data_IF_428159176948
#
_entry.id   IF_428159176948
#
_cell.length_a   1.000
_cell.length_b   1.000
_cell.length_c   1.000
_cell.angle_alpha   90.00
_cell.angle_beta   90.00
_cell.angle_gamma   90.00
#
_symmetry.space_group_name_H-M   'P 1'
#
loop_
_entity.id
_entity.type
_entity.pdbx_description
1 polymer ?
#
# COMPACT_ATOMS: atom_id res chain seq x y z
N UNK A 1 -2.24 -14.75 17.68
CA UNK A 1 -0.82 -13.73 18.21
C UNK A 1 -0.41 -12.78 17.54
N UNK A 2 -0.09 -11.84 18.12
CA UNK A 2 0.59 -10.92 17.15
C UNK A 2 2.10 -10.66 17.77
N UNK A 3 2.99 -10.57 16.65
CA UNK A 3 4.43 -10.56 16.72
C UNK A 3 5.18 -9.71 15.92
N UNK A 4 6.48 -9.76 16.06
CA UNK A 4 7.53 -8.60 15.02
C UNK A 4 7.07 -8.41 13.84
N UNK A 5 6.96 -9.94 13.06
CA UNK A 5 6.17 -9.57 11.39
C UNK A 5 5.05 -8.68 11.38
N UNK A 6 4.27 -8.74 12.03
CA UNK A 6 2.84 -7.59 11.57
C UNK A 6 3.32 -6.42 12.20
N UNK A 7 4.17 -5.78 12.31
CA UNK A 7 4.71 -4.53 12.29
C UNK A 7 5.36 -4.29 10.95
N UNK A 8 6.18 -5.24 10.27
CA UNK A 8 7.05 -5.29 8.75
C UNK A 8 5.91 -5.45 7.94
N UNK A 9 4.70 -5.85 8.03
CA UNK A 9 3.53 -6.05 7.37
C UNK A 9 2.66 -5.17 7.12
N UNK A 10 2.44 -4.57 8.40
CA UNK A 10 2.03 -3.12 8.18
C UNK A 10 2.75 -2.40 8.02
N UNK A 11 3.90 -1.65 8.13
CA UNK A 11 4.61 -0.67 7.89
C UNK A 11 5.00 -0.76 6.08
N UNK A 12 4.87 -2.30 6.10
CA UNK A 12 5.38 -2.73 4.02
C UNK A 12 4.15 -2.38 3.42
N UNK A 13 2.87 -2.59 3.54
CA UNK A 13 1.68 -2.31 3.50
C UNK A 13 1.04 -0.59 3.11
N UNK A 14 1.70 0.32 4.18
CA UNK A 14 1.41 1.87 4.41
C UNK A 14 2.17 1.88 3.41
N UNK A 15 3.66 2.05 3.66
CA UNK A 15 4.66 2.45 2.38
C UNK A 15 4.21 1.78 1.24
N UNK A 16 4.04 1.01 0.59
CA UNK A 16 3.54 0.48 -0.86
C UNK A 16 2.55 1.79 -1.00
N UNK A 17 1.35 1.35 -0.32
CA UNK A 17 -0.06 2.11 -0.69
C UNK A 17 0.25 3.91 -0.86
N UNK A 18 1.19 4.39 0.08
CA UNK A 18 1.48 5.45 -0.17
C UNK A 18 2.63 5.70 -1.23
N UNK A 19 3.41 5.23 -1.57
CA UNK A 19 4.17 5.11 -2.87
C UNK A 19 3.56 5.05 -4.19
N UNK A 20 2.50 3.85 -4.14
CA UNK A 20 1.54 3.78 -5.02
C UNK A 20 0.56 5.09 -5.64
N UNK A 21 0.34 5.38 -4.63
CA UNK A 21 -0.89 6.76 -4.63
C UNK A 21 0.09 8.05 -5.33
N UNK A 22 1.23 8.03 -5.02
CA UNK A 22 2.02 8.87 -5.29
C UNK A 22 2.78 8.41 -7.31
N UNK A 23 2.47 7.08 -7.32
CA UNK A 23 2.53 6.85 -8.72
C UNK A 23 2.13 6.32 -9.85
N UNK A 24 1.92 7.37 -10.44
CA UNK A 24 1.23 7.19 -12.03
C UNK A 24 1.17 6.32 -12.76
N UNK A 25 -0.62 5.63 -13.02
CA UNK A 25 -0.38 4.49 -13.25
C UNK A 25 -0.45 4.79 -14.92
N UNK A 26 0.53 4.22 -15.64
CA UNK A 26 0.51 4.33 -17.03
C UNK A 26 -0.86 3.11 -17.91
N UNK A 27 -1.02 3.28 -19.10
CA UNK A 27 -2.08 2.82 -20.03
C UNK A 27 -1.45 1.38 -19.82
N UNK A 28 -0.60 1.36 -20.55
CA UNK A 28 0.37 0.06 -21.02
C UNK A 28 0.47 -1.25 -19.76
N UNK A 29 0.04 -2.18 -19.91
CA UNK A 29 0.35 -3.36 -18.91
C UNK A 29 1.80 -3.40 -18.94
N UNK A 30 2.72 -3.14 -19.84
CA UNK A 30 3.89 -3.56 -19.81
C UNK A 30 4.99 -2.38 -19.27
N UNK A 31 4.43 -0.79 -19.00
CA UNK A 31 4.49 0.27 -18.24
C UNK A 31 4.02 0.15 -16.54
N UNK A 32 2.94 -0.43 -16.51
CA UNK A 32 2.37 -0.80 -15.21
C UNK A 32 3.47 -1.76 -14.65
N UNK A 33 3.62 -2.92 -15.14
CA UNK A 33 4.79 -3.79 -14.76
C UNK A 33 5.62 -3.30 -14.31
N UNK A 34 6.37 -2.48 -14.68
CA UNK A 34 7.64 -2.06 -14.63
C UNK A 34 7.60 -1.02 -13.43
N UNK A 35 6.42 0.21 -13.79
CA UNK A 35 6.20 0.82 -12.27
C UNK A 35 6.12 0.43 -11.29
N UNK A 36 4.96 -0.86 -10.90
CA UNK A 36 4.99 -1.67 -9.90
C UNK A 36 6.07 -2.49 -9.70
N UNK A 37 6.89 -2.87 -10.20
CA UNK A 37 8.16 -3.57 -9.57
C UNK A 37 9.18 -2.72 -8.91
N UNK A 38 8.73 -1.12 -9.86
CA UNK A 38 10.17 0.11 -9.00
C UNK A 38 9.33 0.61 -7.74
N UNK A 39 8.12 0.74 -7.76
CA UNK A 39 7.54 0.54 -6.07
C UNK A 39 7.51 -0.16 -5.17
N UNK A 40 7.83 -1.63 -5.73
CA UNK A 40 7.97 -2.74 -4.37
C UNK A 40 9.57 -2.62 -4.46
N UNK A 41 10.38 -2.14 -5.17
CA UNK A 41 11.84 -2.40 -5.28
C UNK A 41 12.11 -1.19 -3.69
N UNK A 42 11.51 0.29 -3.84
CA UNK A 42 12.05 0.50 -2.69
C UNK A 42 10.97 -0.14 -1.46
N UNK A 43 9.94 -0.49 -1.27
CA UNK A 43 9.71 -1.32 -0.32
C UNK A 43 10.92 -2.27 0.59
N UNK A 44 11.66 -3.13 -0.95
CA UNK A 44 12.15 -3.98 -0.48
C UNK A 44 13.46 -3.25 -0.04
N UNK A 45 13.93 -2.01 -0.47
CA UNK A 45 14.98 -1.52 0.04
C UNK A 45 14.31 -1.38 1.29
N UNK A 46 13.37 -0.54 1.93
CA UNK A 46 13.41 -0.13 3.24
C UNK A 46 13.38 -1.15 4.28
N UNK A 47 12.46 -2.42 3.89
CA UNK A 47 12.14 -3.64 4.73
C UNK A 47 14.25 -4.95 4.73
N UNK A 48 14.78 -4.03 4.07
CA UNK A 48 15.78 -5.12 3.99
C UNK A 48 15.84 -6.68 3.63
N UNK A 49 14.64 -7.00 2.45
CA UNK A 49 14.29 -8.41 1.46
C UNK A 49 14.38 -7.73 0.15
N UNK A 50 14.14 -9.01 -0.40
CA UNK A 50 13.86 -8.79 -1.99
C UNK A 50 12.67 -8.86 -2.58
N UNK A 51 12.62 -7.97 -3.95
CA UNK A 51 11.19 -7.69 -4.33
C UNK A 51 10.46 -8.41 -3.99
N UNK A 52 10.71 -10.18 -4.12
CA UNK A 52 9.93 -11.35 -4.38
C UNK A 52 8.78 -11.08 -2.87
N UNK A 53 10.00 -11.17 -1.79
CA UNK A 53 9.93 -11.29 -0.57
C UNK A 53 8.67 -10.28 -0.17
N UNK A 54 9.09 -9.01 -0.19
CA UNK A 54 8.21 -8.10 0.06
C UNK A 54 6.52 -8.37 -0.74
N UNK A 55 6.83 -8.74 -2.26
CA UNK A 55 4.94 -8.96 -2.52
C UNK A 55 4.34 -10.10 -2.01
N UNK A 56 5.25 -11.05 -1.85
CA UNK A 56 4.64 -11.87 -1.37
C UNK A 56 3.77 -12.12 0.83
N UNK A 57 4.94 -11.39 1.10
CA UNK A 57 4.61 -11.56 2.28
C UNK A 57 5.00 -10.43 3.26
N UNK A 58 4.81 -9.23 2.46
CA UNK A 58 4.75 -7.82 3.31
C UNK A 58 3.92 -6.44 2.83
N UNK A 59 3.50 -7.04 1.57
CA UNK A 59 2.46 -5.62 1.15
C UNK A 59 1.49 -6.34 0.76
N UNK A 60 0.09 -6.06 1.12
CA UNK A 60 -1.28 -6.43 1.45
C UNK A 60 -1.49 -6.30 -0.11
N UNK A 61 -2.21 -7.74 -0.63
CA UNK A 61 -2.12 -7.66 -2.59
C UNK A 61 -3.10 -6.47 -2.51
N UNK A 62 -3.94 -6.14 -2.24
CA UNK A 62 -4.75 -5.07 -2.33
C UNK A 62 -4.73 -4.13 -3.12
N UNK A 63 -3.39 -3.74 -1.96
CA UNK A 63 -2.87 -2.09 -2.72
C UNK A 63 -1.86 -2.43 -4.42
N UNK A 64 -1.61 -3.31 -4.87
CA UNK A 64 -1.52 -3.67 -6.03
C UNK A 64 -2.86 -4.05 -7.15
N UNK A 65 -3.69 -4.59 -6.56
CA UNK A 65 -5.67 -4.62 -7.20
C UNK A 65 -5.79 -3.59 -7.58
N UNK A 66 -5.86 -2.61 -6.28
CA UNK A 66 -6.49 -0.92 -6.45
C UNK A 66 -6.02 -0.40 -7.19
N UNK A 67 -4.38 -0.64 -7.08
CA UNK A 67 -3.59 0.46 -8.27
C UNK A 67 -3.64 0.44 -9.49
N UNK A 68 -3.62 -1.35 -9.77
CA UNK A 68 -3.74 -1.94 -11.34
C UNK A 68 -5.14 -1.48 -12.01
N UNK A 69 -6.08 -1.63 -11.05
CA UNK A 69 -7.24 -0.70 -11.62
C UNK A 69 -7.82 0.71 -11.33
N UNK A 70 -6.04 1.09 -11.51
CA UNK A 70 -6.75 3.00 -11.40
C UNK A 70 -7.48 3.20 -10.14
N UNK A 71 -8.18 2.40 -9.14
CA UNK A 71 -9.02 3.13 -7.87
C UNK A 71 -8.45 3.60 -6.97
N UNK A 72 -7.27 2.82 -6.49
CA UNK A 72 -6.34 2.95 -5.37
C UNK A 72 -6.36 4.80 -5.09
N UNK A 73 -6.26 5.90 -5.58
CA UNK A 73 -6.21 7.34 -5.42
C UNK A 73 -7.15 7.69 -5.25
N UNK A 74 -8.61 7.39 -5.58
CA UNK A 74 -9.87 7.63 -5.02
C UNK A 74 -11.08 7.11 -3.97
N UNK A 75 -10.51 5.76 -3.96
CA UNK A 75 -10.72 5.13 -2.65
C UNK A 75 -10.37 5.71 -1.28
N UNK A 76 -9.13 5.80 -1.74
CA UNK A 76 -7.89 6.69 -0.30
C UNK A 76 -8.33 7.72 0.00
N UNK A 77 -9.41 8.49 -1.06
CA UNK A 77 -9.59 10.06 -1.44
C UNK A 77 -11.35 9.82 -0.63
N UNK A 78 -11.77 8.67 -0.78
CA UNK A 78 -13.38 8.38 -0.46
C UNK A 78 -13.29 7.57 1.04
N UNK A 79 -12.23 7.06 1.37
CA UNK A 79 -11.74 6.91 2.78
C UNK A 79 -11.03 7.96 3.71
N UNK A 80 -10.72 8.91 3.14
CA UNK A 80 -10.53 10.02 3.63
C UNK A 80 -11.37 11.36 3.60
N UNK A 81 -12.83 10.84 3.32
CA UNK A 81 -14.02 12.06 3.75
C UNK A 81 -14.25 11.69 5.27
N UNK A 82 -14.34 13.11 5.58
CA UNK A 82 -15.52 12.98 7.13
C UNK A 82 -14.47 12.13 8.03
N UNK A 83 -12.92 12.88 8.09
CA UNK A 83 -12.38 11.88 9.10
C UNK A 83 -12.37 12.46 10.55
N UNK A 84 -12.15 11.35 11.19
CA UNK A 84 -11.83 11.33 12.75
C UNK A 84 -10.84 10.94 12.83
N UNK A 85 -9.59 11.48 13.62
CA UNK A 85 -8.57 10.71 14.04
C UNK A 85 -8.57 9.56 14.69
N UNK A 86 -7.43 8.57 14.28
CA UNK A 86 -7.49 7.36 15.24
C UNK A 86 -6.26 7.73 16.60
N UNK A 87 -7.02 7.49 17.59
CA UNK A 87 -5.99 7.24 18.47
C UNK A 87 -4.73 6.00 18.43
N UNK A 88 -3.48 6.47 18.72
CA UNK A 88 -2.39 6.22 18.58
C UNK A 88 -1.91 5.24 17.07
N UNK A 89 -2.83 6.10 15.76
CA UNK A 89 -1.72 5.58 14.37
C UNK A 89 -1.60 7.13 14.09
N UNK A 90 -1.00 7.18 13.10
CA UNK A 90 -0.60 9.09 12.27
C UNK A 90 -1.86 8.84 10.66
N UNK A 91 -2.11 9.70 10.55
CA UNK A 91 -3.26 9.91 9.49
C UNK A 91 -2.99 9.17 8.46
N UNK A 92 -1.42 8.61 8.05
CA UNK A 92 -1.19 7.86 6.79
C UNK A 92 -1.48 6.27 7.19
N UNK A 93 -1.46 5.88 8.53
CA UNK A 93 -1.78 4.53 9.05
C UNK A 93 -3.28 4.12 9.10
N UNK A 94 -4.07 5.39 9.84
CA UNK A 94 -5.20 5.71 9.74
C UNK A 94 -5.77 5.52 8.62
N UNK A 95 -5.56 6.70 7.81
CA UNK A 95 -6.33 6.05 6.06
C UNK A 95 -6.17 4.99 5.47
N UNK A 96 -4.80 4.24 5.27
CA UNK A 96 -4.75 2.76 4.69
C UNK A 96 -5.56 2.08 5.91
N UNK A 97 -5.92 1.92 7.21
CA UNK A 97 -6.49 1.66 8.09
C UNK A 97 -8.28 1.18 7.12
N UNK A 98 -8.71 2.80 7.16
CA UNK A 98 -9.86 2.98 6.59
C UNK A 98 -9.74 2.42 5.59
N UNK A 99 -9.02 2.67 4.58
CA UNK A 99 -9.38 2.61 3.30
C UNK A 99 -8.93 0.73 3.11
N UNK A 100 -8.54 -0.41 3.93
CA UNK A 100 -8.76 -1.34 3.62
C UNK A 100 -9.61 -2.30 4.52
N UNK A 101 -10.13 -1.50 5.82
CA UNK A 101 -11.57 -1.92 6.39
C UNK A 101 -12.78 -1.62 5.66
N UNK A 102 -12.70 -0.66 4.36
CA UNK A 102 -14.15 -0.63 3.31
C UNK A 102 -14.20 -1.34 2.72
N UNK A 103 -13.53 -2.22 2.54
CA UNK A 103 -13.03 -3.82 1.51
C UNK A 103 -12.91 -5.64 2.55
N UNK A 104 -13.69 -5.32 3.72
CA UNK A 104 -13.90 -6.44 4.81
C UNK A 104 -15.57 -6.51 4.29
#
# INVERSE_FOLDING_TARGET
>A
EFSSKHFRTWGGTIHAASLFAQTERPESQAQQKRAMNSVIDKVAERLGNTRAVCRQCYIDPEVFRAWSEGRLLDEMADANKGKRSIAGLDDEEALVLRWLKARE
#
